data_IF_856215359762
#
_entry.id   IF_856215359762
#
_cell.length_a   1.000
_cell.length_b   1.000
_cell.length_c   1.000
_cell.angle_alpha   90.00
_cell.angle_beta   90.00
_cell.angle_gamma   90.00
#
_symmetry.space_group_name_H-M   'P 1'
#
loop_
_entity.id
_entity.type
_entity.pdbx_description
1 polymer ?
#
# COMPACT_ATOMS: atom_id res chain seq x y z
N UNK A 1 -9.42 3.54 -27.97
CA UNK A 1 -8.90 3.84 -27.15
C UNK A 1 -7.96 2.21 -27.08
N UNK A 2 -6.64 2.73 -26.80
CA UNK A 2 -5.74 1.65 -26.92
C UNK A 2 -5.80 0.47 -25.98
N UNK A 3 -5.84 -0.81 -26.61
CA UNK A 3 -5.78 -2.09 -25.82
C UNK A 3 -5.88 -2.12 -24.65
N UNK A 4 -4.15 -1.24 -24.53
CA UNK A 4 -3.53 -1.55 -23.05
C UNK A 4 -3.70 -0.86 -21.97
N UNK A 5 -4.99 0.36 -22.51
CA UNK A 5 -5.44 1.38 -21.36
C UNK A 5 -7.20 0.35 -21.32
N UNK A 6 -7.58 0.09 -22.36
CA UNK A 6 -9.05 -0.73 -21.77
C UNK A 6 -8.75 -1.96 -21.27
N UNK A 7 -7.29 -2.57 -21.33
CA UNK A 7 -7.17 -3.47 -20.48
C UNK A 7 -6.81 -3.01 -18.99
N UNK A 8 -6.31 -1.94 -18.79
CA UNK A 8 -6.21 -1.92 -17.62
C UNK A 8 -7.46 -0.99 -16.51
N UNK A 9 -8.27 -0.41 -17.52
CA UNK A 9 -9.30 0.03 -17.04
C UNK A 9 -10.14 -1.14 -16.62
N UNK A 10 -10.09 -2.24 -17.36
CA UNK A 10 -11.18 -3.60 -16.93
C UNK A 10 -10.61 -3.88 -15.67
N UNK A 11 -9.33 -3.96 -15.13
CA UNK A 11 -8.37 -4.57 -14.08
C UNK A 11 -8.97 -3.69 -13.07
N UNK A 12 -8.93 -2.31 -13.01
CA UNK A 12 -8.87 -1.24 -11.98
C UNK A 12 -9.98 -1.73 -11.17
N UNK A 13 -11.27 -2.69 -11.03
CA UNK A 13 -11.58 -2.55 -9.48
C UNK A 13 -11.24 -3.77 -9.07
N UNK A 14 -10.29 -4.87 -9.46
CA UNK A 14 -9.70 -6.01 -8.94
C UNK A 14 -8.07 -5.02 -8.52
N UNK A 15 -7.68 -4.30 -8.92
CA UNK A 15 -6.72 -3.26 -8.29
C UNK A 15 -7.34 -2.68 -7.03
N UNK A 16 -8.40 -2.09 -6.94
CA UNK A 16 -8.62 -1.57 -5.80
C UNK A 16 -9.17 -2.30 -5.03
N UNK A 17 -9.36 -3.75 -4.92
CA UNK A 17 -10.05 -4.75 -4.25
C UNK A 17 -8.77 -5.56 -3.47
N UNK A 18 -7.72 -5.47 -4.13
CA UNK A 18 -6.21 -5.50 -3.80
C UNK A 18 -5.79 -4.89 -2.85
N UNK A 19 -6.30 -3.42 -2.51
CA UNK A 19 -5.77 -2.41 -2.12
C UNK A 19 -6.80 -2.39 -0.51
N UNK A 20 -7.96 -2.98 -0.84
CA UNK A 20 -9.11 -3.43 0.93
C UNK A 20 -8.31 -4.42 0.90
N UNK A 21 -7.64 -5.49 0.70
CA UNK A 21 -6.97 -6.51 1.27
C UNK A 21 -5.99 -6.39 2.38
N UNK A 22 -5.31 -5.56 1.31
CA UNK A 22 -3.70 -4.79 1.93
C UNK A 22 -4.32 -3.92 3.70
N UNK A 23 -5.66 -2.99 3.36
CA UNK A 23 -5.57 -2.94 4.78
C UNK A 23 -5.85 -4.08 5.97
N UNK A 24 -6.57 -5.25 5.75
CA UNK A 24 -6.42 -6.13 6.63
C UNK A 24 -5.34 -6.48 7.23
N UNK A 25 -4.59 -6.90 5.54
CA UNK A 25 -3.13 -6.94 6.52
C UNK A 25 -2.28 -6.45 6.90
N UNK A 26 -2.75 -5.07 6.69
CA UNK A 26 -1.93 -4.06 7.52
C UNK A 26 -2.65 -3.96 8.74
N UNK A 27 -3.68 -4.19 9.35
CA UNK A 27 -4.61 -4.07 10.76
C UNK A 27 -3.74 -5.69 11.62
N UNK A 28 -3.89 -6.36 10.65
CA UNK A 28 -2.95 -7.79 10.91
C UNK A 28 -1.62 -7.55 11.65
N UNK A 29 -0.76 -6.73 10.94
CA UNK A 29 0.66 -6.49 10.95
C UNK A 29 0.88 -5.74 12.24
N UNK A 30 0.04 -4.62 12.57
CA UNK A 30 0.40 -3.76 13.57
C UNK A 30 -0.25 -4.39 14.89
N UNK A 31 -1.24 -5.55 14.59
CA UNK A 31 -1.86 -6.21 15.83
C UNK A 31 -0.79 -6.84 16.48
N UNK A 32 0.11 -7.63 15.48
CA UNK A 32 0.91 -8.74 16.25
C UNK A 32 2.32 -8.08 16.74
N UNK A 33 2.84 -6.23 16.47
CA UNK A 33 3.88 -5.16 16.92
C UNK A 33 3.33 -4.40 18.34
N UNK A 34 2.42 -4.19 18.09
CA UNK A 34 1.30 -2.94 18.87
C UNK A 34 0.09 -3.43 19.11
N UNK A 35 -0.39 -2.82 20.31
CA UNK A 35 -1.97 -3.07 20.54
C UNK A 35 -2.70 -1.96 19.04
N UNK A 36 -3.65 -2.76 19.20
CA UNK A 36 -4.37 -2.07 18.27
C UNK A 36 -4.82 -0.74 18.58
N UNK A 37 -4.42 -0.02 17.22
CA UNK A 37 -5.06 1.22 17.30
C UNK A 37 -5.37 1.95 15.43
N UNK A 38 -6.78 2.82 15.09
CA UNK A 38 -7.14 2.82 14.23
C UNK A 38 -6.59 4.14 13.22
N UNK A 39 -6.09 5.09 14.70
CA UNK A 39 -5.23 6.30 14.22
C UNK A 39 -3.55 5.73 13.64
N UNK A 40 -2.86 4.46 14.28
CA UNK A 40 -2.01 3.87 13.52
C UNK A 40 -1.94 3.27 12.11
N UNK A 41 -3.17 1.97 12.27
CA UNK A 41 -3.54 1.72 11.10
C UNK A 41 -3.44 2.64 9.96
N UNK A 42 -3.94 3.76 10.21
CA UNK A 42 -3.93 4.89 8.95
C UNK A 42 -2.52 5.28 9.36
N UNK A 43 -2.11 6.17 9.37
CA UNK A 43 -0.39 6.05 10.15
C UNK A 43 0.31 5.36 9.57
N UNK A 44 0.04 4.10 9.41
CA UNK A 44 1.00 3.47 8.48
C UNK A 44 0.65 3.55 7.15
N UNK A 45 -0.37 3.71 6.49
CA UNK A 45 -0.50 4.08 5.11
C UNK A 45 0.31 5.06 4.59
N UNK A 46 0.75 6.50 5.59
CA UNK A 46 1.54 7.46 4.94
C UNK A 46 3.41 7.17 5.68
N UNK A 47 3.46 6.48 6.65
CA UNK A 47 4.54 6.34 7.02
C UNK A 47 5.55 5.12 5.82
N UNK A 48 6.75 5.66 5.81
CA UNK A 48 7.83 5.07 5.24
C UNK A 48 8.99 4.93 6.41
N UNK A 49 9.70 4.14 6.21
CA UNK A 49 10.97 3.75 7.21
C UNK A 49 11.50 3.73 6.18
N UNK A 50 13.04 4.59 6.63
CA UNK A 50 14.43 4.21 6.31
C UNK A 50 14.92 3.39 6.80
N UNK A 51 16.30 3.21 5.57
CA UNK A 51 16.81 2.14 5.84
C UNK A 51 17.73 2.19 7.02
N UNK A 52 18.24 3.47 7.83
CA UNK A 52 18.72 3.57 8.88
C UNK A 52 17.62 2.66 10.06
N UNK A 53 16.72 3.80 10.16
CA UNK A 53 15.59 3.19 11.11
C UNK A 53 15.53 1.59 11.40
N UNK A 54 15.06 1.17 10.29
CA UNK A 54 15.28 -0.29 10.14
C UNK A 54 16.66 -1.07 10.75
N UNK A 55 17.23 -0.88 10.00
CA UNK A 55 18.96 -1.73 10.91
C UNK A 55 19.14 -1.07 12.40
N UNK A 56 18.91 0.60 12.57
CA UNK A 56 18.93 0.63 14.24
C UNK A 56 17.65 -0.37 15.19
N UNK A 57 16.82 -0.67 14.60
CA UNK A 57 16.03 -1.61 15.41
C UNK A 57 16.62 -2.63 15.95
N UNK A 58 16.77 -3.35 17.07
CA UNK A 58 17.50 -4.65 17.54
C UNK A 58 16.45 -5.54 17.13
N UNK A 59 14.97 -5.31 17.42
CA UNK A 59 14.21 -6.35 17.59
C UNK A 59 13.59 -6.77 16.09
N UNK A 60 13.41 -8.19 15.65
CA UNK A 60 13.35 -8.72 14.91
C UNK A 60 11.90 -8.81 14.32
N UNK A 61 10.78 -8.59 15.20
CA UNK A 61 9.69 -8.89 14.90
C UNK A 61 9.25 -6.87 13.82
N UNK A 62 9.60 -6.23 14.86
CA UNK A 62 9.53 -4.69 14.65
C UNK A 62 10.61 -4.13 13.22
N UNK A 63 11.73 -4.58 13.02
CA UNK A 63 12.27 -4.93 11.46
C UNK A 63 11.15 -5.46 10.54
N UNK A 64 11.30 -7.07 10.43
CA UNK A 64 9.96 -7.53 9.60
C UNK A 64 8.71 -6.39 9.22
N UNK A 65 7.80 -5.98 10.64
CA UNK A 65 6.83 -4.69 10.20
C UNK A 65 7.36 -3.91 9.85
N UNK A 66 8.50 -3.31 9.70
CA UNK A 66 8.62 -1.92 9.15
C UNK A 66 9.08 -2.41 7.41
N UNK A 67 9.96 -2.91 7.24
CA UNK A 67 10.11 -3.94 6.03
C UNK A 67 8.46 -4.04 5.59
N UNK A 68 7.82 -4.79 5.89
CA UNK A 68 6.64 -5.09 5.07
C UNK A 68 5.63 -3.91 5.14
N UNK A 69 5.43 -2.90 6.31
CA UNK A 69 4.47 -1.91 5.83
C UNK A 69 5.60 -0.64 4.71
N UNK A 70 6.79 -0.80 4.66
CA UNK A 70 7.35 -0.45 3.18
C UNK A 70 6.67 -0.78 2.03
N UNK A 71 6.96 -2.11 1.73
CA UNK A 71 6.26 -2.64 0.83
C UNK A 71 5.02 -3.02 0.50
N UNK A 72 4.30 -2.79 1.29
CA UNK A 72 2.68 -3.08 1.62
C UNK A 72 2.39 -1.06 0.85
N UNK A 73 3.16 -0.02 1.12
CA UNK A 73 2.88 1.21 1.18
C UNK A 73 3.02 1.42 -0.26
N UNK A 74 4.23 0.72 -1.12
CA UNK A 74 4.58 0.93 -2.27
C UNK A 74 3.88 0.31 -3.35
N UNK A 75 3.04 -0.80 -3.12
CA UNK A 75 2.27 -0.99 -3.76
C UNK A 75 0.89 -0.55 -3.76
N UNK A 76 0.98 -0.09 -2.61
CA UNK A 76 -0.51 0.54 -2.95
C UNK A 76 -0.68 2.11 -3.48
N UNK A 77 0.56 2.30 -3.20
CA UNK A 77 1.34 3.82 -3.88
C UNK A 77 1.18 4.05 -5.60
N UNK A 78 1.73 2.93 -5.99
CA UNK A 78 1.43 2.37 -7.31
C UNK A 78 0.16 2.09 -7.62
N UNK A 79 -1.05 1.79 -7.29
CA UNK A 79 -2.17 1.08 -7.69
C UNK A 79 -2.73 2.29 -8.09
N UNK A 80 -2.34 3.29 -6.95
CA UNK A 80 -3.50 4.60 -6.75
C UNK A 80 -2.93 5.52 -7.91
N UNK A 81 -0.95 5.38 -8.09
CA UNK A 81 -0.66 6.36 -9.28
C UNK A 81 -1.37 5.47 -10.56
N UNK A 82 -1.48 3.98 -10.85
CA UNK A 82 -1.97 3.88 -12.25
C UNK A 82 -3.28 4.37 -12.37
N UNK A 83 -4.39 3.77 -11.19
CA UNK A 83 -5.59 4.41 -11.38
C UNK A 83 -5.17 6.13 -11.70
N UNK A 84 -4.83 6.76 -11.31
CA UNK A 84 -4.26 8.12 -11.33
C UNK A 84 -4.58 8.17 -13.00
N UNK A 85 -3.40 7.64 -13.56
CA UNK A 85 -2.93 7.87 -14.67
C UNK A 85 -3.70 7.47 -15.37
N UNK A 86 -4.48 6.33 -15.36
CA UNK A 86 -5.57 6.02 -16.51
C UNK A 86 -7.01 6.81 -16.55
N UNK A 87 -7.11 7.41 -14.94
CA UNK A 87 -8.44 8.60 -15.34
C UNK A 87 -7.96 9.65 -15.88
N UNK A 88 -6.67 10.26 -15.90
CA UNK A 88 -6.46 11.46 -16.44
C UNK A 88 -6.59 10.94 -18.12
N UNK A 89 -5.82 10.14 -18.71
CA UNK A 89 -5.66 9.67 -19.93
C UNK A 89 -7.39 9.44 -20.32
N UNK A 90 -8.10 9.29 -19.66
CA UNK A 90 -9.75 8.81 -20.34
C UNK A 90 -10.60 9.68 -19.64
N UNK A 91 -10.05 10.88 -19.24
CA UNK A 91 -11.33 11.87 -19.27
C UNK A 91 -10.98 12.66 -20.16
N UNK A 92 -10.64 12.94 -21.05
CA UNK A 92 -10.44 13.79 -22.15
C UNK A 92 -10.71 13.09 -23.60
N UNK A 93 -11.19 11.65 -23.48
CA UNK A 93 -11.58 10.74 -24.42
C UNK A 93 -13.28 10.59 -24.28
#
# INVERSE_FOLDING_TARGET
MDFIIETIRNWIPYLLLSVAVIFFVKIYLITTVKRFDVAEVFFSFFRLYNHDEINMSSNKRRVSFMRWNNLLNYYVYFILGLVFLVYLVTRDV
#
